data_IF_970108062445
#
_entry.id   IF_970108062445
#
_cell.length_a   1.000
_cell.length_b   1.000
_cell.length_c   1.000
_cell.angle_alpha   90.00
_cell.angle_beta   90.00
_cell.angle_gamma   90.00
#
_symmetry.space_group_name_H-M   'P 1'
#
loop_
_entity.id
_entity.type
_entity.pdbx_description
1 polymer ?
#
# COMPACT_ATOMS: atom_id res chain seq x y z
N UNK A 1 9.90 -0.98 21.75
CA UNK A 1 11.22 -1.57 21.48
C UNK A 1 12.43 -2.31 22.64
N UNK A 2 12.29 -1.09 23.37
CA UNK A 2 12.79 -1.81 24.53
C UNK A 2 12.92 -2.79 25.48
N UNK A 3 11.36 -2.60 25.56
CA UNK A 3 10.76 -4.54 25.85
C UNK A 3 10.16 -5.13 25.32
N UNK A 4 10.35 -5.36 23.89
CA UNK A 4 10.42 -5.69 23.05
C UNK A 4 11.74 -6.83 23.13
N UNK A 5 12.24 -6.05 23.23
CA UNK A 5 13.79 -6.71 23.07
C UNK A 5 14.14 -7.49 24.42
N UNK A 6 13.90 -7.11 25.61
CA UNK A 6 13.95 -7.42 26.61
C UNK A 6 13.10 -8.91 27.11
N UNK A 7 11.80 -9.13 26.14
CA UNK A 7 11.13 -9.96 26.27
C UNK A 7 11.64 -11.30 25.30
N UNK A 8 12.56 -11.04 24.36
CA UNK A 8 13.16 -12.24 23.33
C UNK A 8 14.34 -12.73 24.41
N UNK A 9 14.77 -12.31 25.46
CA UNK A 9 15.72 -13.44 25.91
C UNK A 9 15.26 -13.16 27.39
N UNK A 10 14.27 -13.48 27.50
CA UNK A 10 13.21 -14.03 28.73
C UNK A 10 12.92 -15.26 28.74
N UNK A 11 13.17 -16.06 29.72
CA UNK A 11 13.12 -17.20 30.04
C UNK A 11 11.97 -17.79 30.32
N UNK A 12 10.46 -17.88 29.45
CA UNK A 12 9.16 -18.10 30.21
C UNK A 12 9.06 -19.22 31.01
N UNK A 13 8.87 -19.68 32.03
CA UNK A 13 8.58 -20.64 33.16
C UNK A 13 7.40 -21.44 33.10
N UNK A 14 6.50 -20.52 32.55
CA UNK A 14 4.91 -21.32 32.30
C UNK A 14 4.61 -21.80 31.02
N UNK A 15 5.74 -21.90 29.83
CA UNK A 15 5.05 -22.19 28.32
C UNK A 15 3.64 -21.77 27.92
N UNK A 16 3.81 -20.17 28.01
CA UNK A 16 2.74 -19.46 27.56
C UNK A 16 2.34 -18.97 25.96
N UNK A 17 1.86 -19.64 25.53
CA UNK A 17 1.86 -19.55 23.59
C UNK A 17 2.48 -18.20 23.28
N UNK A 18 1.70 -17.04 23.92
CA UNK A 18 2.17 -15.57 23.87
C UNK A 18 3.63 -15.89 24.31
N UNK A 19 4.63 -16.45 24.70
CA UNK A 19 5.74 -16.31 24.86
C UNK A 19 6.84 -16.74 23.62
N UNK A 20 6.29 -17.36 23.29
CA UNK A 20 6.94 -18.30 21.98
C UNK A 20 6.71 -17.09 21.01
N UNK A 21 5.90 -16.29 20.77
CA UNK A 21 5.40 -15.15 19.75
C UNK A 21 6.31 -14.11 20.07
N UNK A 22 6.80 -13.65 20.64
CA UNK A 22 7.44 -12.69 21.30
C UNK A 22 8.66 -12.41 20.37
N UNK A 23 9.56 -13.43 20.15
CA UNK A 23 10.29 -12.97 18.82
C UNK A 23 10.10 -12.25 17.68
N UNK A 24 8.82 -13.25 16.84
CA UNK A 24 8.20 -12.56 16.00
C UNK A 24 7.38 -10.91 16.44
N UNK A 25 6.60 -10.74 17.31
CA UNK A 25 6.68 -9.59 17.51
C UNK A 25 7.48 -8.31 17.66
N UNK A 26 8.55 -8.60 18.10
CA UNK A 26 9.96 -7.82 18.03
C UNK A 26 10.79 -7.38 16.54
N UNK A 27 10.20 -8.55 15.57
CA UNK A 27 10.38 -8.18 14.37
C UNK A 27 9.74 -7.46 13.72
N UNK A 28 8.53 -7.77 14.34
CA UNK A 28 6.95 -7.27 13.47
C UNK A 28 7.40 -5.48 13.72
N UNK A 29 7.80 -5.01 15.33
CA UNK A 29 8.33 -3.67 15.66
C UNK A 29 9.02 -3.11 14.82
N UNK A 30 10.51 -3.73 14.61
CA UNK A 30 11.58 -3.37 13.69
C UNK A 30 11.03 -3.19 12.46
N UNK A 31 10.43 -4.48 11.99
CA UNK A 31 9.76 -3.85 10.65
C UNK A 31 9.27 -2.39 10.29
N UNK A 32 7.90 -2.37 11.49
CA UNK A 32 7.54 -1.39 11.10
C UNK A 32 8.29 0.21 12.04
N UNK A 33 9.41 0.23 12.50
CA UNK A 33 10.26 1.61 12.73
C UNK A 33 11.31 1.45 11.82
N UNK A 34 11.22 0.41 10.52
CA UNK A 34 12.07 0.19 9.34
C UNK A 34 13.59 0.00 9.83
N UNK A 35 14.08 -0.48 11.35
CA UNK A 35 15.01 -1.06 11.55
C UNK A 35 15.28 -2.73 10.90
N UNK A 36 15.41 -2.67 9.18
CA UNK A 36 15.01 -3.67 8.51
C UNK A 36 16.58 -4.63 8.80
N UNK A 37 17.25 -4.13 8.42
CA UNK A 37 18.72 -4.42 8.68
C UNK A 37 19.05 -5.49 10.03
N UNK A 38 18.14 -5.27 11.45
CA UNK A 38 18.09 -5.85 12.93
C UNK A 38 16.89 -6.96 12.31
N UNK A 39 16.14 -6.39 12.16
CA UNK A 39 14.82 -7.26 11.52
C UNK A 39 15.05 -8.57 11.06
N UNK A 40 15.79 -8.27 9.84
CA UNK A 40 16.37 -9.59 8.94
C UNK A 40 17.26 -10.36 9.94
N UNK A 41 18.50 -9.90 10.85
CA UNK A 41 19.27 -11.05 11.54
C UNK A 41 18.56 -11.74 12.49
N UNK A 42 17.57 -10.73 12.80
CA UNK A 42 16.89 -11.37 14.22
C UNK A 42 15.59 -12.54 13.38
N UNK A 43 15.12 -12.41 12.48
CA UNK A 43 13.82 -13.13 11.95
C UNK A 43 14.55 -14.56 11.37
N UNK A 44 15.65 -14.81 11.09
CA UNK A 44 17.01 -15.66 10.65
C UNK A 44 17.60 -16.28 11.55
N UNK A 45 17.69 -16.06 13.17
CA UNK A 45 18.47 -16.26 14.67
C UNK A 45 18.63 -17.33 14.52
N UNK A 46 19.32 -18.54 15.50
CA UNK A 46 18.89 -19.25 15.94
C UNK A 46 17.99 -19.50 17.07
N UNK A 47 17.76 -18.30 17.86
CA UNK A 47 17.12 -17.77 18.95
C UNK A 47 15.59 -18.08 18.66
N UNK A 48 15.21 -17.64 16.91
CA UNK A 48 13.99 -17.93 16.47
C UNK A 48 13.51 -19.23 16.17
N UNK A 49 14.26 -20.44 15.54
CA UNK A 49 14.13 -21.64 15.52
C UNK A 49 14.22 -22.42 17.12
N UNK A 50 14.36 -21.74 18.08
CA UNK A 50 14.33 -22.28 19.24
C UNK A 50 12.75 -22.93 19.41
N UNK A 51 12.22 -23.92 19.92
CA UNK A 51 10.75 -23.84 20.22
C UNK A 51 10.37 -25.41 20.14
N UNK A 52 9.27 -25.85 20.90
CA UNK A 52 8.43 -27.40 20.80
C UNK A 52 8.35 -27.57 18.92
N UNK A 53 8.19 -28.99 18.44
CA UNK A 53 7.87 -28.56 17.05
C UNK A 53 6.38 -28.03 16.61
N UNK A 54 6.78 -27.73 15.15
CA UNK A 54 6.12 -26.12 14.88
C UNK A 54 4.23 -26.58 14.88
N UNK A 55 4.27 -25.40 15.72
CA UNK A 55 2.53 -25.42 16.25
C UNK A 55 2.27 -24.65 14.78
N UNK A 56 1.09 -24.98 14.31
CA UNK A 56 0.73 -24.37 13.37
C UNK A 56 0.16 -22.51 13.45
N UNK A 57 0.17 -22.19 14.70
CA UNK A 57 0.46 -20.86 15.05
C UNK A 57 1.65 -19.95 14.67
N UNK A 58 2.43 -20.79 15.32
CA UNK A 58 3.70 -20.41 14.84
C UNK A 58 4.28 -19.86 13.95
N UNK A 59 4.25 -21.39 12.62
CA UNK A 59 4.21 -21.35 11.59
C UNK A 59 3.53 -20.24 10.36
N UNK A 60 2.33 -19.88 10.97
CA UNK A 60 1.58 -18.83 10.51
C UNK A 60 2.17 -17.62 10.57
N UNK A 61 2.52 -17.29 12.25
CA UNK A 61 3.24 -16.39 12.45
C UNK A 61 4.50 -15.64 11.74
N UNK A 62 5.37 -16.72 11.77
CA UNK A 62 6.92 -17.04 10.77
C UNK A 62 6.74 -16.21 10.12
N UNK A 63 6.11 -17.32 8.54
CA UNK A 63 5.61 -16.62 7.59
C UNK A 63 4.81 -15.05 7.55
N UNK A 64 4.05 -14.96 7.86
CA UNK A 64 3.46 -13.27 7.96
C UNK A 64 4.31 -12.30 8.42
N UNK A 65 5.10 -12.48 9.76
CA UNK A 65 5.80 -11.68 10.08
C UNK A 65 7.39 -11.29 8.78
N UNK A 66 7.97 -12.59 8.51
CA UNK A 66 8.73 -12.47 7.70
C UNK A 66 8.16 -11.92 6.49
N UNK A 67 7.24 -12.06 5.78
CA UNK A 67 6.46 -11.84 4.33
C UNK A 67 6.46 -10.23 4.86
N UNK A 68 5.62 -9.65 5.82
CA UNK A 68 5.82 -8.33 5.86
C UNK A 68 7.39 -7.60 6.02
N UNK A 69 8.06 -8.07 6.77
CA UNK A 69 9.97 -7.93 6.34
C UNK A 69 10.21 -7.74 5.54
N UNK A 70 9.79 -8.90 3.89
CA UNK A 70 10.53 -9.14 2.88
C UNK A 70 9.99 -7.44 1.92
N UNK A 71 8.45 -7.83 2.07
CA UNK A 71 7.89 -6.19 1.98
C UNK A 71 8.25 -5.10 2.13
N UNK A 72 8.80 -4.46 3.24
CA UNK A 72 9.42 -3.35 4.27
C UNK A 72 10.67 -3.36 2.69
N UNK A 73 11.24 -4.15 3.19
CA UNK A 73 12.86 -4.72 2.64
C UNK A 73 12.65 -4.23 0.83
N UNK A 74 11.32 -4.52 0.40
CA UNK A 74 11.28 -3.92 -1.14
C UNK A 74 11.15 -5.31 -2.13
N UNK A 75 11.47 -6.04 -1.37
CA UNK A 75 11.44 -7.68 -1.55
C UNK A 75 9.89 -8.49 -2.04
N UNK A 76 9.29 -7.32 -3.13
CA UNK A 76 7.53 -7.79 -2.85
C UNK A 76 7.01 -9.10 -3.20
N UNK A 77 7.37 -9.69 -4.14
CA UNK A 77 6.95 -10.89 -4.51
C UNK A 77 7.40 -11.91 -3.82
N UNK A 78 8.51 -11.97 -3.18
CA UNK A 78 8.91 -12.93 -2.31
C UNK A 78 7.73 -12.24 -0.95
N UNK A 79 8.01 -11.34 -0.36
CA UNK A 79 6.59 -11.11 0.79
C UNK A 79 5.52 -11.60 0.57
N UNK A 80 4.72 -11.28 -0.49
CA UNK A 80 3.53 -11.46 -0.84
C UNK A 80 3.26 -13.08 -0.73
N UNK A 81 4.54 -14.07 -1.29
CA UNK A 81 4.31 -15.48 -0.93
C UNK A 81 4.63 -15.69 -0.18
N UNK A 82 5.45 -15.42 1.16
CA UNK A 82 5.25 -15.81 2.49
C UNK A 82 4.20 -15.50 2.83
N UNK A 83 3.50 -13.98 3.09
CA UNK A 83 2.18 -14.33 3.28
C UNK A 83 0.88 -14.55 3.24
N UNK A 84 0.98 -14.93 2.02
CA UNK A 84 -0.07 -16.18 1.56
C UNK A 84 -0.14 -17.02 1.93
N UNK A 85 1.98 -17.92 1.99
CA UNK A 85 1.29 -19.06 3.13
C UNK A 85 0.80 -19.27 4.32
N UNK A 86 1.30 -17.55 4.74
CA UNK A 86 0.95 -18.02 6.55
C UNK A 86 -0.43 -17.72 6.21
N UNK A 87 -1.16 -17.03 5.67
CA UNK A 87 -2.35 -17.01 5.59
C UNK A 87 -3.58 -18.20 5.66
N UNK A 88 -2.92 -18.73 4.58
CA UNK A 88 -3.03 -20.14 4.72
C UNK A 88 -3.36 -20.93 5.69
N UNK A 89 -2.19 -21.36 6.31
CA UNK A 89 -2.31 -21.84 7.76
C UNK A 89 -2.94 -21.16 8.65
N UNK A 90 -3.00 -19.79 9.10
CA UNK A 90 -3.72 -18.95 9.85
C UNK A 90 -5.19 -19.51 9.90
N UNK A 91 -5.61 -19.66 8.50
CA UNK A 91 -7.15 -19.62 7.97
C UNK A 91 -7.37 -21.45 8.75
N UNK A 92 -6.59 -22.33 8.49
CA UNK A 92 -6.80 -23.37 8.70
C UNK A 92 -6.72 -23.66 10.28
N UNK A 93 -5.22 -22.83 11.22
CA UNK A 93 -5.88 -23.38 12.25
C UNK A 93 -6.71 -21.84 13.22
N UNK A 94 -7.29 -21.07 12.81
CA UNK A 94 -8.08 -20.42 13.42
C UNK A 94 -7.60 -19.17 13.85
N UNK A 95 -5.84 -18.94 13.77
CA UNK A 95 -5.59 -17.94 14.33
C UNK A 95 -5.66 -16.23 13.82
N UNK A 96 -6.69 -15.89 13.99
CA UNK A 96 -7.39 -14.91 13.35
C UNK A 96 -6.74 -13.49 13.99
N UNK A 97 -6.20 -13.51 14.76
CA UNK A 97 -5.40 -12.22 14.87
C UNK A 97 -3.93 -11.67 14.30
N UNK A 98 -3.97 -12.81 13.57
CA UNK A 98 -2.56 -12.62 12.51
C UNK A 98 -3.26 -12.21 11.06
N UNK A 99 -4.71 -12.37 10.66
CA UNK A 99 -5.20 -12.19 9.39
C UNK A 99 -5.23 -10.49 8.91
N UNK A 100 -5.44 -9.75 9.76
CA UNK A 100 -5.36 -8.17 9.73
C UNK A 100 -3.84 -7.42 9.08
N UNK A 101 -3.10 -8.26 9.57
CA UNK A 101 -1.11 -8.08 9.52
C UNK A 101 -1.45 -8.41 7.69
N UNK A 102 -1.16 -9.96 7.74
CA UNK A 102 -1.34 -10.06 6.36
C UNK A 102 -2.54 -9.49 5.06
N UNK A 103 -3.41 -9.63 5.93
CA UNK A 103 -4.32 -8.84 4.21
C UNK A 103 -3.75 -7.38 3.91
N UNK A 104 -3.44 -6.75 5.10
CA UNK A 104 -2.73 -5.38 4.83
C UNK A 104 -1.72 -5.23 3.82
N UNK A 105 -0.62 -6.22 3.81
CA UNK A 105 0.41 -6.32 3.49
C UNK A 105 -0.16 -7.32 1.16
N UNK A 106 -0.94 -7.97 1.95
CA UNK A 106 -1.57 -8.54 0.41
C UNK A 106 -2.56 -7.00 -0.66
N UNK A 107 -3.18 -6.32 0.04
CA UNK A 107 -4.24 -5.54 -0.27
C UNK A 107 -2.86 -4.23 -0.85
N UNK A 108 -2.07 -3.87 -0.04
CA UNK A 108 -1.35 -2.71 -0.30
C UNK A 108 -0.23 -3.26 -1.82
N UNK A 109 0.02 -4.29 -1.78
CA UNK A 109 1.27 -5.24 -2.50
C UNK A 109 0.38 -5.19 -4.13
N UNK A 110 -0.80 -5.55 -3.92
CA UNK A 110 -1.84 -5.81 -4.94
C UNK A 110 -1.96 -4.29 -5.77
N UNK A 111 -2.31 -2.81 -4.84
CA UNK A 111 -2.67 -1.80 -5.06
C UNK A 111 -1.85 -1.23 -5.93
N UNK A 112 -0.55 -1.47 -5.12
CA UNK A 112 1.03 -0.82 -5.83
C UNK A 112 1.28 -1.38 -7.01
N UNK A 113 1.07 -2.71 -7.22
CA UNK A 113 0.79 -2.90 -8.86
C UNK A 113 -0.18 -2.91 -9.76
N UNK A 114 -1.22 -2.84 -9.21
CA UNK A 114 -2.70 -2.16 -10.00
C UNK A 114 -3.13 -3.39 -10.05
N UNK A 115 -3.32 -4.07 -9.31
CA UNK A 115 -4.20 -5.44 -9.15
C UNK A 115 -5.39 -4.97 -8.18
N UNK A 116 -6.34 -4.28 -8.54
CA UNK A 116 -7.34 -3.83 -7.97
C UNK A 116 -8.22 -4.85 -7.74
N UNK A 117 -8.22 -5.95 -7.87
CA UNK A 117 -9.19 -7.24 -7.79
C UNK A 117 -8.68 -8.04 -6.64
N UNK A 118 -7.45 -8.11 -6.53
CA UNK A 118 -7.02 -8.64 -5.06
C UNK A 118 -6.62 -7.61 -4.21
N UNK A 119 -6.50 -6.29 -4.36
CA UNK A 119 -6.40 -5.25 -3.57
C UNK A 119 -7.91 -5.23 -2.51
N UNK A 120 -8.63 -5.13 -3.53
CA UNK A 120 -10.44 -5.02 -3.05
C UNK A 120 -10.78 -6.32 -2.47
N UNK A 121 -10.51 -7.41 -2.85
CA UNK A 121 -10.72 -8.65 -2.34
C UNK A 121 -9.99 -8.57 -0.26
N UNK A 122 -9.04 -8.26 -0.35
CA UNK A 122 -8.25 -8.22 0.76
C UNK A 122 -8.94 -7.12 1.67
N UNK A 123 -9.31 -5.97 1.12
CA UNK A 123 -10.20 -4.28 1.60
C UNK A 123 -11.38 -5.56 2.19
N UNK A 124 -11.73 -6.01 1.77
CA UNK A 124 -13.10 -7.19 1.54
C UNK A 124 -12.85 -7.88 3.46
N UNK A 125 -11.76 -8.61 2.95
CA UNK A 125 -11.48 -9.58 4.53
C UNK A 125 -10.81 -8.72 5.55
N UNK A 126 -10.45 -7.64 4.98
CA UNK A 126 -10.17 -6.47 6.58
C UNK A 126 -11.11 -6.25 7.25
N UNK A 127 -12.43 -5.44 6.35
CA UNK A 127 -13.53 -4.99 6.78
C UNK A 127 -14.51 -6.27 7.42
N UNK A 128 -14.49 -7.10 7.14
CA UNK A 128 -14.79 -8.27 7.77
C UNK A 128 -14.66 -8.78 9.25
N UNK A 129 -13.18 -8.57 9.20
CA UNK A 129 -12.16 -8.75 10.53
C UNK A 129 -12.31 -7.76 11.40
N UNK A 130 -12.50 -6.42 10.75
CA UNK A 130 -13.23 -5.52 11.86
C UNK A 130 -14.36 -5.19 12.02
N UNK A 131 -15.34 -5.38 11.75
CA UNK A 131 -16.80 -6.20 12.40
C UNK A 131 -17.02 -6.85 13.11
N UNK A 132 -16.14 -7.72 13.53
CA UNK A 132 -15.82 -8.65 14.11
C UNK A 132 -14.81 -8.46 15.51
N UNK A 133 -14.73 -7.32 15.55
CA UNK A 133 -13.63 -6.76 16.43
C UNK A 133 -12.17 -7.06 16.66
N UNK A 134 -11.71 -7.41 15.55
CA UNK A 134 -10.12 -7.64 15.43
C UNK A 134 -9.14 -6.49 15.04
N UNK A 135 -7.73 -6.27 15.71
CA UNK A 135 -7.38 -5.32 15.60
C UNK A 135 -6.65 -5.12 14.61
N UNK A 136 -6.28 -3.65 13.64
CA UNK A 136 -5.78 -3.37 12.72
C UNK A 136 -6.47 -2.52 12.23
N UNK A 137 -7.24 -1.44 12.65
CA UNK A 137 -8.11 -0.57 12.42
C UNK A 137 -7.54 0.33 11.40
N UNK A 138 -6.40 1.08 12.20
CA UNK A 138 -6.25 2.16 11.24
C UNK A 138 -5.46 1.86 10.17
N UNK A 139 -4.52 0.89 9.65
CA UNK A 139 -4.07 0.63 8.39
C UNK A 139 -5.27 0.04 7.56
N UNK A 140 -6.18 -0.85 8.12
CA UNK A 140 -7.11 -1.30 7.02
C UNK A 140 -8.72 -0.29 7.21
N UNK A 141 -8.60 0.69 7.92
CA UNK A 141 -9.33 2.18 7.17
C UNK A 141 -8.52 2.69 5.90
N UNK A 142 -7.16 2.87 6.56
CA UNK A 142 -6.56 3.28 5.35
C UNK A 142 -6.41 2.75 4.18
N UNK A 143 -6.37 1.66 3.86
CA UNK A 143 -6.56 0.59 2.72
C UNK A 143 -7.82 0.49 2.25
N UNK A 144 -8.88 0.98 2.91
CA UNK A 144 -10.01 1.39 2.97
C UNK A 144 -10.03 2.53 2.03
N UNK A 145 -9.47 3.80 2.52
CA UNK A 145 -9.95 4.77 1.67
C UNK A 145 -8.77 4.38 0.57
N UNK A 146 -7.97 4.10 0.21
CA UNK A 146 -6.96 4.13 -0.58
C UNK A 146 -7.61 3.42 -2.03
N UNK A 147 -8.60 2.46 -1.43
CA UNK A 147 -9.20 1.68 -2.69
C UNK A 147 -10.35 2.39 -3.03
N UNK A 148 -11.06 3.26 -2.02
CA UNK A 148 -11.99 4.20 -2.46
C UNK A 148 -12.13 4.91 -3.11
N UNK A 149 -10.68 5.86 -3.03
CA UNK A 149 -9.77 6.85 -3.94
C UNK A 149 -9.99 6.56 -5.54
N UNK A 150 -8.95 4.99 -5.18
CA UNK A 150 -8.55 5.02 -6.83
C UNK A 150 -9.80 4.47 -7.38
N UNK A 151 -10.50 3.93 -7.37
CA UNK A 151 -12.21 3.25 -7.95
C UNK A 151 -13.22 4.59 -8.18
N UNK A 152 -13.06 6.08 -7.04
CA UNK A 152 -14.15 6.88 -7.67
C UNK A 152 -13.90 8.10 -6.86
N UNK A 153 -12.55 8.23 -7.43
CA UNK A 153 -11.79 10.01 -6.72
C UNK A 153 -11.66 10.05 -5.22
N UNK A 154 -11.54 10.49 -4.74
CA UNK A 154 -11.18 11.17 -3.43
C UNK A 154 -12.36 11.53 -2.63
N UNK A 155 -13.42 11.80 -3.26
CA UNK A 155 -14.91 12.27 -2.82
C UNK A 155 -15.31 11.34 -2.37
N UNK A 156 -15.47 9.93 -3.04
CA UNK A 156 -15.77 8.54 -1.75
C UNK A 156 -14.77 7.77 -0.90
N UNK A 157 -13.67 8.53 -0.35
CA UNK A 157 -13.12 8.47 -0.20
C UNK A 157 -13.18 9.25 1.91
N UNK A 158 -14.00 10.64 1.13
CA UNK A 158 -14.26 11.89 1.85
C UNK A 158 -14.27 11.49 3.60
N UNK A 159 -15.44 10.82 3.67
CA UNK A 159 -15.94 10.02 5.20
C UNK A 159 -14.58 9.60 5.96
N UNK A 160 -13.89 8.57 5.36
CA UNK A 160 -12.69 7.66 5.60
C UNK A 160 -11.96 8.21 5.80
N UNK A 161 -11.82 9.33 5.38
CA UNK A 161 -10.39 10.37 5.85
C UNK A 161 -10.59 10.96 6.85
N UNK A 162 -11.74 12.14 6.97
CA UNK A 162 -12.73 12.52 7.66
C UNK A 162 -12.00 11.57 9.54
N UNK A 163 -13.26 10.67 9.04
CA UNK A 163 -13.45 9.75 10.26
C UNK A 163 -11.61 9.12 10.93
N UNK A 164 -10.53 9.08 10.00
CA UNK A 164 -9.06 8.41 9.97
C UNK A 164 -8.89 9.93 10.65
N UNK A 165 -8.74 11.15 10.50
CA UNK A 165 -7.65 12.53 11.05
C UNK A 165 -8.19 12.88 12.28
N UNK A 166 -9.84 12.73 12.42
CA UNK A 166 -10.58 13.50 13.72
C UNK A 166 -10.26 11.88 15.00
N UNK A 167 -10.08 11.14 14.79
CA UNK A 167 -9.77 10.11 16.14
C UNK A 167 -8.31 9.85 16.18
N UNK A 168 -8.14 10.80 17.36
CA UNK A 168 -6.81 10.88 17.59
C UNK A 168 -5.84 9.24 17.63
N UNK A 169 -6.40 8.29 18.16
CA UNK A 169 -5.90 7.40 18.38
C UNK A 169 -5.82 6.28 16.97
N UNK A 170 -6.78 6.04 16.38
CA UNK A 170 -6.40 5.90 14.79
C UNK A 170 -5.75 6.46 13.88
N UNK A 171 -5.62 7.90 14.22
CA UNK A 171 -4.22 8.92 13.21
C UNK A 171 -3.33 8.47 14.11
N UNK A 172 -2.73 8.72 15.17
CA UNK A 172 -1.82 8.35 16.03
C UNK A 172 -1.25 6.76 15.65
N UNK A 173 -2.20 5.54 15.81
CA UNK A 173 -1.38 4.49 15.34
C UNK A 173 -1.22 4.24 13.57
N UNK A 174 -1.81 5.03 12.89
CA UNK A 174 -1.46 4.85 11.41
C UNK A 174 -0.25 5.86 11.07
N UNK A 175 0.12 6.95 11.80
CA UNK A 175 1.30 7.55 11.12
C UNK A 175 2.21 6.77 12.24
N UNK A 176 1.99 6.02 12.91
CA UNK A 176 3.61 5.22 13.70
C UNK A 176 4.22 3.99 12.91
N UNK A 177 3.14 3.77 11.94
CA UNK A 177 2.95 2.22 11.62
C UNK A 177 3.19 2.17 10.16
N UNK A 178 2.38 3.37 9.32
CA UNK A 178 2.32 3.51 7.87
C UNK A 178 2.95 4.68 7.18
N UNK A 179 4.28 4.27 7.16
CA UNK A 179 4.63 5.78 6.77
C UNK A 179 4.58 6.74 5.72
N UNK A 180 4.12 6.16 4.56
CA UNK A 180 3.27 6.82 3.14
C UNK A 180 1.78 7.29 3.61
N UNK A 181 0.96 7.32 5.08
CA UNK A 181 -0.21 7.55 5.69
C UNK A 181 -0.06 9.01 5.64
N UNK A 182 0.77 9.36 6.54
CA UNK A 182 0.89 11.46 6.29
C UNK A 182 0.67 12.06 5.13
N UNK A 183 1.94 11.49 4.28
CA UNK A 183 1.83 12.31 2.65
C UNK A 183 0.78 11.83 2.35
N UNK A 184 -0.02 10.80 2.10
CA UNK A 184 -1.23 10.39 1.63
C UNK A 184 -2.56 10.73 1.77
N UNK A 185 -2.68 11.37 2.86
CA UNK A 185 -3.73 12.31 3.97
C UNK A 185 -3.54 13.54 3.39
N UNK A 186 -2.50 14.20 3.45
CA UNK A 186 -1.91 15.69 3.02
C UNK A 186 -2.68 16.01 1.71
N UNK A 187 -2.20 14.79 0.25
CA UNK A 187 -2.87 15.04 -0.79
C UNK A 187 -3.96 15.02 -1.59
N UNK A 188 -4.71 13.79 -0.33
CA UNK A 188 -6.19 13.85 -0.07
C UNK A 188 -7.02 14.76 0.33
N UNK A 189 -6.71 14.98 1.42
CA UNK A 189 -7.04 16.66 2.14
C UNK A 189 -7.33 17.82 1.11
N UNK A 190 -5.76 17.85 0.21
CA UNK A 190 -5.38 18.98 -0.67
C UNK A 190 -6.81 18.96 -1.96
N UNK A 191 -7.08 17.56 -2.43
CA UNK A 191 -7.97 17.22 -3.43
C UNK A 191 -9.46 17.89 -3.25
N UNK A 192 -9.87 17.25 -1.35
CA UNK A 192 -10.86 17.60 -1.39
C UNK A 192 -11.52 19.07 -0.79
N UNK A 193 -9.90 19.80 -1.06
CA UNK A 193 -10.39 21.53 0.16
C UNK A 193 -10.83 21.44 1.36
N UNK A 194 -10.10 20.25 1.78
CA UNK A 194 -9.53 19.85 3.68
C UNK A 194 -8.88 21.03 4.55
N UNK A 195 -8.30 21.66 4.36
CA UNK A 195 -7.07 22.05 4.13
C UNK A 195 -6.93 21.66 5.67
N UNK A 196 -7.19 22.33 6.93
CA UNK A 196 -8.11 22.14 8.15
C UNK A 196 -7.79 20.43 9.08
N UNK A 197 -8.12 19.38 7.85
CA UNK A 197 -7.89 17.81 7.92
C UNK A 197 -6.24 17.66 7.95
N UNK A 198 -5.51 18.27 6.43
CA UNK A 198 -4.43 18.38 5.82
C UNK A 198 -3.87 18.78 7.50
N UNK A 199 -3.88 20.37 7.83
CA UNK A 199 -2.84 20.65 9.13
C UNK A 199 -2.85 19.46 10.28
N UNK A 200 -4.13 19.48 10.84
CA UNK A 200 -3.85 18.03 11.80
C UNK A 200 -3.57 16.57 11.20
N UNK A 201 -2.88 16.34 10.28
CA UNK A 201 -2.67 15.25 9.92
C UNK A 201 -0.94 15.86 9.92
N UNK A 202 -0.49 16.93 9.53
CA UNK A 202 0.75 17.26 9.69
C UNK A 202 1.31 17.75 10.98
N UNK A 203 0.31 18.53 11.96
CA UNK A 203 0.62 18.73 13.21
C UNK A 203 0.55 16.93 13.97
N UNK A 204 -0.05 16.01 13.66
CA UNK A 204 -0.46 14.58 14.59
C UNK A 204 1.25 14.15 14.11
N UNK A 205 1.45 14.29 12.54
CA UNK A 205 3.06 13.44 12.54
C UNK A 205 4.18 14.41 12.71
N UNK A 206 4.31 15.58 13.17
CA UNK A 206 5.13 16.27 13.58
C UNK A 206 5.37 16.07 15.08
N UNK A 207 4.14 15.94 15.73
CA UNK A 207 4.12 15.27 17.47
C UNK A 207 4.99 13.97 17.52
N UNK A 208 4.59 13.18 16.65
CA UNK A 208 5.07 11.64 16.41
C UNK A 208 6.43 11.63 16.48
N UNK A 209 7.06 12.70 15.45
CA UNK A 209 8.51 12.51 15.27
C UNK A 209 9.12 13.35 16.63
N UNK A 210 8.69 14.41 17.03
CA UNK A 210 9.42 14.83 18.32
C UNK A 210 9.28 13.64 19.25
N UNK A 211 8.03 13.33 19.43
CA UNK A 211 7.86 11.88 20.60
C UNK A 211 8.93 10.66 20.59
N UNK A 212 9.25 10.78 19.33
CA UNK A 212 9.81 9.34 18.71
C UNK A 212 11.24 9.39 17.92
N UNK A 213 12.33 10.55 18.41
CA UNK A 213 13.28 11.42 17.14
C UNK A 213 14.27 10.18 16.92
N UNK A 214 14.43 8.98 17.34
CA UNK A 214 15.33 8.09 17.19
C UNK A 214 14.78 7.17 16.12
N UNK A 215 13.54 7.13 15.45
CA UNK A 215 13.49 6.39 14.33
C UNK A 215 12.76 7.52 13.17
N UNK A 216 14.41 7.20 12.34
CA UNK A 216 14.58 8.31 10.68
C UNK A 216 12.66 8.05 9.61
N UNK A 217 11.94 7.05 10.07
CA UNK A 217 11.24 6.64 8.98
C UNK A 217 10.47 7.94 10.07
N UNK A 218 10.15 8.13 11.06
CA UNK A 218 8.86 8.72 11.34
C UNK A 218 9.19 10.05 11.26
N UNK A 219 10.03 10.81 11.49
CA UNK A 219 10.89 12.50 11.08
C UNK A 219 10.67 12.58 9.76
N UNK A 220 11.13 11.34 8.83
CA UNK A 220 10.82 11.45 7.12
C UNK A 220 9.39 11.52 6.68
N UNK A 221 8.47 10.83 7.33
CA UNK A 221 6.68 10.92 7.33
C UNK A 221 6.14 12.15 7.53
N UNK A 222 7.00 13.05 8.70
CA UNK A 222 6.70 14.25 9.17
C UNK A 222 7.01 15.22 7.99
N UNK A 223 8.34 15.28 8.17
CA UNK A 223 8.79 16.09 6.85
C UNK A 223 8.31 16.06 5.45
N UNK A 224 7.68 15.08 5.03
CA UNK A 224 7.15 14.89 3.62
C UNK A 224 6.22 15.58 4.29
N UNK A 225 5.05 15.28 5.27
CA UNK A 225 3.45 15.65 4.80
C UNK A 225 3.81 16.96 5.34
N UNK A 226 4.81 18.04 5.87
CA UNK A 226 4.92 19.06 6.16
C UNK A 226 5.25 20.16 4.59
N UNK A 227 6.15 19.19 4.28
CA UNK A 227 6.72 19.75 3.26
C UNK A 227 5.44 20.07 1.73
N UNK A 228 4.95 18.85 1.73
CA UNK A 228 3.74 18.81 1.06
C UNK A 228 2.69 20.11 1.24
N UNK A 229 2.20 19.80 2.33
CA UNK A 229 1.52 20.81 3.00
C UNK A 229 1.68 22.71 2.81
N UNK A 230 3.09 23.05 2.80
CA UNK A 230 3.83 24.59 2.97
C UNK A 230 4.41 24.66 1.80
N UNK A 231 4.44 23.38 0.77
CA UNK A 231 5.32 23.93 -0.76
C UNK A 231 6.30 23.97 -0.52
N UNK A 232 7.11 22.89 0.13
CA UNK A 232 8.67 23.22 0.75
C UNK A 232 9.33 22.43 0.16
N UNK A 233 10.28 22.61 -0.90
CA UNK A 233 10.76 21.78 -1.67
C UNK A 233 12.37 21.25 -0.86
N UNK A 234 12.45 21.54 0.30
CA UNK A 234 13.27 21.58 1.23
C UNK A 234 13.41 20.19 1.89
N UNK A 235 12.32 20.61 2.81
CA UNK A 235 11.26 19.43 3.33
C UNK A 235 11.29 18.65 2.72
N UNK A 236 10.84 18.08 1.25
CA UNK A 236 10.51 17.28 0.54
C UNK A 236 11.92 16.25 0.19
N UNK A 237 13.05 17.18 -0.18
CA UNK A 237 14.47 16.55 -0.70
C UNK A 237 14.73 16.27 0.73
N UNK A 238 14.67 16.60 2.17
CA UNK A 238 15.23 16.06 3.01
C UNK A 238 14.28 14.76 3.30
N UNK A 239 13.13 14.81 2.77
CA UNK A 239 12.67 13.28 3.31
C UNK A 239 12.77 12.44 2.32
N UNK A 240 12.71 12.84 1.33
CA UNK A 240 12.98 12.12 0.19
C UNK A 240 14.82 10.93 0.63
N UNK A 241 15.89 12.08 1.21
CA UNK A 241 17.05 11.16 1.58
C UNK A 241 17.11 10.37 3.18
N UNK A 242 15.67 10.47 3.84
CA UNK A 242 15.59 9.94 5.27
C UNK A 242 15.11 9.25 5.25
N UNK A 243 14.13 8.63 4.36
CA UNK A 243 13.11 7.41 4.32
C UNK A 243 14.01 6.26 3.92
N UNK A 244 13.76 5.29 4.60
CA UNK A 244 14.84 3.68 4.83
C UNK A 244 14.13 3.09 3.70
N UNK A 245 13.25 2.92 3.46
CA UNK A 245 12.68 2.40 2.52
C UNK A 245 12.21 3.05 1.24
N UNK A 246 12.60 2.31 0.02
CA UNK A 246 13.11 2.98 -1.39
C UNK A 246 11.22 3.27 -1.58
N UNK A 247 10.59 2.65 -1.52
CA UNK A 247 8.50 3.19 -2.17
C UNK A 247 8.96 5.00 -1.69
N UNK A 248 8.92 4.97 -0.25
CA UNK A 248 8.57 5.90 0.48
C UNK A 248 9.30 7.04 0.04
N UNK A 249 10.61 7.21 0.18
CA UNK A 249 11.61 7.84 -0.91
C UNK A 249 11.56 8.20 -2.19
N UNK A 250 10.99 7.33 -2.73
CA UNK A 250 10.37 7.33 -4.27
C UNK A 250 9.19 8.62 -4.36
N UNK A 251 8.31 7.97 -3.25
CA UNK A 251 7.11 9.47 -3.35
C UNK A 251 7.28 10.40 -2.59
N UNK A 252 8.26 10.25 -1.66
CA UNK A 252 8.81 12.05 -1.79
C UNK A 252 9.39 12.77 -2.22
N UNK A 253 10.27 12.06 -3.55
CA UNK A 253 11.28 12.66 -5.01
C UNK A 253 9.82 13.14 -5.74
N UNK A 254 8.95 12.51 -5.87
CA UNK A 254 8.13 12.55 -6.86
C UNK A 254 7.31 13.38 -6.41
N UNK A 255 6.93 13.83 -5.50
CA UNK A 255 5.93 15.02 -5.09
C UNK A 255 7.27 16.65 -4.83
N UNK A 256 8.22 16.20 -4.74
CA UNK A 256 9.41 17.08 -4.54
C UNK A 256 9.45 17.06 -6.38
N UNK A 257 9.39 16.45 -7.51
CA UNK A 257 9.61 16.82 -8.50
C UNK A 257 8.03 17.65 -8.61
N UNK A 258 7.28 17.56 -8.64
CA UNK A 258 6.12 18.18 -8.63
C UNK A 258 5.97 19.76 -7.87
N UNK A 259 6.44 19.85 -7.04
CA UNK A 259 6.61 21.30 -6.79
C UNK A 259 8.07 22.48 -7.63
N UNK A 260 8.84 21.21 -7.91
CA UNK A 260 9.65 21.90 -9.63
C UNK A 260 9.17 22.54 -10.71
N UNK A 261 8.66 21.39 -11.10
CA UNK A 261 7.44 21.49 -12.00
C UNK A 261 7.17 22.32 -12.99
N UNK A 262 7.09 23.33 -11.58
CA UNK A 262 6.25 24.79 -11.99
C UNK A 262 7.34 25.89 -12.31
N UNK A 263 8.23 25.50 -12.25
CA UNK A 263 9.69 26.52 -12.75
C UNK A 263 10.33 26.02 -13.82
N UNK A 264 10.10 26.83 -14.91
CA UNK A 264 10.72 25.94 -16.34
C UNK A 264 12.08 25.84 -16.03
N UNK A 265 12.91 26.77 -15.46
CA UNK A 265 14.48 26.54 -15.09
C UNK A 265 14.70 24.94 -14.41
N UNK A 266 13.96 24.59 -13.90
CA UNK A 266 14.11 23.62 -13.10
C UNK A 266 13.82 22.20 -13.96
N UNK A 267 13.60 22.42 -15.04
CA UNK A 267 13.09 20.95 -15.94
C UNK A 267 14.09 19.85 -16.01
N UNK A 268 15.29 20.12 -15.77
CA UNK A 268 16.12 18.90 -16.35
C UNK A 268 16.66 18.36 -14.56
N UNK A 269 16.10 19.14 -13.50
CA UNK A 269 16.37 18.73 -12.20
C UNK A 269 14.77 17.78 -11.96
N UNK A 270 13.78 18.59 -12.59
CA UNK A 270 12.68 17.51 -12.37
C UNK A 270 12.08 16.26 -13.20
N UNK A 271 12.89 16.04 -14.27
CA UNK A 271 13.73 15.19 -15.51
C UNK A 271 14.17 13.93 -14.47
N UNK A 272 15.20 14.45 -13.51
CA UNK A 272 16.61 13.26 -12.88
C UNK A 272 15.99 12.94 -11.92
N UNK A 273 15.48 13.57 -11.27
CA UNK A 273 14.35 13.39 -10.50
C UNK A 273 13.38 12.29 -10.16
N UNK A 274 12.14 12.61 -11.25
CA UNK A 274 11.67 11.75 -11.89
C UNK A 274 12.31 10.43 -12.02
N UNK A 275 13.06 10.23 -12.77
CA UNK A 275 13.71 9.09 -13.61
C UNK A 275 14.32 8.56 -12.03
N UNK A 276 15.00 9.04 -11.04
CA UNK A 276 15.19 8.13 -9.82
C UNK A 276 13.88 7.63 -9.03
N UNK A 277 12.88 8.50 -9.34
CA UNK A 277 11.63 7.88 -8.76
C UNK A 277 11.17 6.78 -9.29
N UNK A 278 11.34 6.85 -10.46
CA UNK A 278 11.21 5.69 -11.47
C UNK A 278 11.54 4.23 -11.27
N UNK A 279 13.21 4.33 -11.17
CA UNK A 279 14.00 3.47 -10.82
C UNK A 279 13.56 3.08 -9.18
N UNK A 280 13.44 3.73 -8.63
CA UNK A 280 13.21 2.92 -7.04
C UNK A 280 11.76 2.20 -7.11
N UNK A 281 10.90 2.79 -7.51
CA UNK A 281 9.47 2.15 -8.32
C UNK A 281 9.58 0.97 -8.95
N UNK A 282 10.33 1.41 -9.75
CA UNK A 282 10.71 -0.23 -10.75
C UNK A 282 11.29 -1.62 -9.79
N UNK A 283 12.36 -1.15 -8.83
CA UNK A 283 12.96 -1.73 -7.91
C UNK A 283 12.14 -2.80 -6.92
N UNK A 284 11.03 -2.26 -6.20
CA UNK A 284 9.78 -2.55 -5.14
C UNK A 284 8.55 -3.12 -5.99
N UNK A 285 8.84 -3.14 -8.03
CA UNK A 285 7.54 -4.01 -8.41
C UNK A 285 6.41 -2.56 -8.15
N UNK A 286 6.28 -1.96 -7.65
CA UNK A 286 5.29 -0.52 -7.65
C UNK A 286 5.15 -0.13 -8.95
N UNK A 287 4.19 -0.75 -10.21
CA UNK A 287 3.89 -0.73 -11.25
C UNK A 287 2.79 0.60 -11.45
N UNK A 288 1.87 0.78 -10.59
CA UNK A 288 1.01 1.60 -10.37
C UNK A 288 1.86 3.13 -10.47
N UNK A 289 2.71 3.12 -9.41
CA UNK A 289 3.56 4.30 -9.41
C UNK A 289 4.39 4.57 -10.77
N UNK A 290 5.14 3.60 -10.91
CA UNK A 290 6.43 3.03 -12.11
C UNK A 290 5.44 3.81 -13.15
N UNK A 291 4.38 3.63 -13.75
CA UNK A 291 3.35 4.10 -14.42
C UNK A 291 3.33 5.60 -14.21
N UNK A 292 2.48 6.34 -13.12
CA UNK A 292 2.35 7.34 -13.20
C UNK A 292 3.12 8.23 -13.34
N UNK A 293 4.90 7.82 -12.98
CA UNK A 293 5.73 8.75 -13.15
C UNK A 293 6.34 8.63 -14.59
N UNK A 294 5.90 7.49 -15.42
CA UNK A 294 6.58 7.53 -16.35
C UNK A 294 5.49 9.01 -17.67
N UNK A 295 4.21 8.30 -17.51
CA UNK A 295 3.30 9.73 -17.77
C UNK A 295 3.89 11.09 -17.44
N UNK A 296 4.20 11.52 -16.29
CA UNK A 296 4.84 12.89 -16.02
C UNK A 296 6.24 13.05 -16.79
N UNK A 297 7.08 11.90 -17.23
CA UNK A 297 8.37 12.08 -17.73
C UNK A 297 7.96 12.25 -19.05
N UNK A 298 6.63 11.99 -20.11
CA UNK A 298 6.41 12.43 -21.32
C UNK A 298 5.76 13.28 -21.28
N UNK A 299 5.26 14.18 -20.34
CA UNK A 299 4.88 16.02 -20.34
C UNK A 299 6.28 16.50 -20.33
N UNK A 300 7.52 15.92 -20.24
CA UNK A 300 8.59 16.39 -20.62
C UNK A 300 9.61 16.31 -21.67
N UNK A 301 8.63 15.92 -22.36
CA UNK A 301 9.31 14.69 -23.44
C UNK A 301 10.17 13.56 -23.96
N UNK A 302 10.24 13.35 -22.28
CA UNK A 302 11.00 11.84 -22.38
C UNK A 302 9.91 10.91 -22.64
N UNK A 303 10.55 10.25 -23.64
CA UNK A 303 9.65 8.97 -23.92
C UNK A 303 10.50 7.63 -23.97
N UNK A 304 10.48 6.92 -22.60
CA UNK A 304 10.86 5.54 -22.17
C UNK A 304 10.23 4.37 -22.64
N UNK A 305 10.46 3.39 -23.28
CA UNK A 305 10.05 2.21 -24.03
C UNK A 305 9.03 1.92 -22.80
N UNK A 306 7.96 1.46 -22.80
CA UNK A 306 6.75 1.28 -21.84
C UNK A 306 7.26 0.06 -20.71
N UNK A 307 7.64 0.18 -19.68
CA UNK A 307 7.43 -1.10 -18.49
C UNK A 307 5.89 -1.90 -18.87
N UNK A 308 6.60 -2.37 -19.77
CA UNK A 308 5.89 -3.57 -20.07
C UNK A 308 6.24 -4.67 -18.74
N UNK A 309 5.43 -4.28 -17.73
CA UNK A 309 4.95 -5.58 -16.58
C UNK A 309 4.55 -6.72 -17.70
N UNK A 310 5.22 -7.61 -17.22
CA UNK A 310 4.52 -8.93 -17.90
C UNK A 310 3.06 -9.03 -17.24
N UNK A 311 2.30 -8.97 -18.31
CA UNK A 311 0.93 -9.05 -18.01
C UNK A 311 0.63 -10.37 -17.71
N UNK A 312 0.64 -11.36 -16.79
CA UNK A 312 0.33 -11.99 -16.93
C UNK A 312 -1.51 -12.83 -17.48
N UNK A 313 -1.14 -13.03 -18.57
CA UNK A 313 -2.41 -13.82 -19.06
C UNK A 313 -3.30 -14.91 -18.42
N UNK A 314 -4.82 -14.68 -18.09
CA UNK A 314 -5.05 -15.84 -17.52
C UNK A 314 -6.18 -16.29 -16.18
N UNK A 315 -5.92 -15.49 -15.47
CA UNK A 315 -5.71 -15.61 -13.94
C UNK A 315 -7.63 -14.56 -13.89
N UNK A 316 -8.12 -14.07 -14.55
CA UNK A 316 -9.52 -13.49 -14.34
C UNK A 316 -10.38 -13.84 -15.17
N UNK A 317 -11.39 -13.99 -14.39
CA UNK A 317 -13.05 -14.36 -15.03
C UNK A 317 -12.74 -13.78 -16.61
N UNK A 318 -13.18 -15.09 -17.25
CA UNK A 318 -13.35 -14.18 -18.86
C UNK A 318 -11.82 -14.09 -19.28
N UNK A 319 -10.77 -14.33 -18.86
CA UNK A 319 -9.60 -14.30 -19.06
C UNK A 319 -9.02 -13.03 -19.43
N UNK A 320 -9.00 -12.21 -18.56
CA UNK A 320 -8.81 -10.61 -18.12
C UNK A 320 -7.64 -10.46 -17.38
N UNK A 321 -6.72 -9.33 -18.13
CA UNK A 321 -5.90 -9.07 -17.62
C UNK A 321 -5.87 -8.29 -16.10
N UNK A 322 -5.12 -7.83 -15.50
CA UNK A 322 -5.23 -6.92 -14.03
C UNK A 322 -5.83 -5.36 -14.58
N UNK A 323 -5.14 -4.92 -15.62
CA UNK A 323 -5.13 -3.79 -16.71
C UNK A 323 -6.34 -3.26 -16.99
N UNK A 324 -6.89 -4.69 -17.48
CA UNK A 324 -8.16 -4.94 -18.36
C UNK A 324 -9.40 -4.92 -17.12
N UNK A 325 -9.15 -5.78 -15.99
CA UNK A 325 -10.12 -5.91 -15.25
C UNK A 325 -10.26 -4.22 -14.49
N UNK A 326 -9.24 -3.38 -14.23
CA UNK A 326 -8.82 -2.43 -13.84
C UNK A 326 -9.92 -1.32 -14.70
N UNK A 327 -9.49 -1.29 -16.26
CA UNK A 327 -10.50 -0.31 -16.76
C UNK A 327 -11.78 -1.24 -17.17
N UNK A 328 -12.27 -2.19 -17.11
CA UNK A 328 -13.75 -2.37 -17.29
C UNK A 328 -14.08 -2.74 -15.88
N UNK A 329 -14.30 -2.30 -14.81
CA UNK A 329 -14.36 -1.65 -13.67
C UNK A 329 -14.88 -0.23 -13.51
N UNK A 330 -13.48 0.65 -13.84
CA UNK A 330 -13.99 2.06 -13.74
C UNK A 330 -15.01 2.44 -15.18
N UNK A 331 -15.15 1.46 -15.81
CA UNK A 331 -16.34 2.13 -17.35
C UNK A 331 -17.39 1.66 -16.81
N UNK A 332 -17.68 0.52 -16.08
CA UNK A 332 -18.56 0.18 -15.31
C UNK A 332 -19.53 0.71 -14.36
N UNK A 333 -18.74 1.86 -13.82
CA UNK A 333 -19.18 3.06 -12.90
C UNK A 333 -19.11 4.03 -13.48
N UNK A 334 -18.90 4.03 -15.16
CA UNK A 334 -19.44 5.26 -15.54
C UNK A 334 -18.49 6.08 -15.98
N UNK A 335 -16.84 5.81 -15.60
CA UNK A 335 -16.40 6.75 -15.76
C UNK A 335 -15.74 6.55 -17.73
N UNK A 336 -15.97 7.98 -18.30
CA UNK A 336 -15.28 8.31 -19.87
C UNK A 336 -13.33 7.97 -19.92
N UNK A 337 -13.09 7.61 -21.13
CA UNK A 337 -11.89 6.86 -21.34
C UNK A 337 -10.83 7.85 -20.77
N UNK A 338 -11.04 9.19 -20.63
CA UNK A 338 -10.78 10.43 -20.39
C UNK A 338 -10.03 10.29 -18.61
N UNK A 339 -11.67 10.00 -18.05
CA UNK A 339 -10.94 9.83 -16.54
C UNK A 339 -10.38 8.37 -16.27
N UNK A 340 -10.90 7.28 -16.88
CA UNK A 340 -9.84 6.09 -16.67
C UNK A 340 -8.70 6.03 -16.88
N UNK A 341 -8.09 6.94 -18.29
CA UNK A 341 -6.93 7.00 -17.95
C UNK A 341 -5.91 8.02 -17.14
N UNK A 342 -6.56 8.65 -16.83
CA UNK A 342 -6.13 9.67 -15.49
C UNK A 342 -5.85 8.88 -14.50
N UNK A 343 -6.83 7.99 -13.82
CA UNK A 343 -7.08 7.36 -12.62
C UNK A 343 -6.26 6.28 -12.69
N UNK A 344 -5.87 5.78 -13.98
CA UNK A 344 -5.26 4.26 -14.19
C UNK A 344 -3.61 4.48 -14.77
N UNK A 345 -3.03 6.17 -14.64
CA UNK A 345 -2.04 6.28 -15.03
C UNK A 345 -1.65 5.52 -16.86
N UNK A 346 -2.40 6.16 -17.80
CA UNK A 346 -2.14 5.58 -19.30
C UNK A 346 -3.05 6.46 -19.94
N UNK A 347 -2.94 6.46 -21.59
CA UNK A 347 -3.34 7.27 -22.04
C UNK A 347 -4.68 6.65 -22.60
N UNK A 348 -5.73 7.47 -22.83
CA UNK A 348 -7.11 7.58 -23.08
C UNK A 348 -7.41 6.67 -24.55
N UNK A 349 -6.06 6.65 -25.49
CA UNK A 349 -6.27 5.54 -26.68
C UNK A 349 -5.33 4.14 -25.75
N UNK A 350 -4.70 4.06 -25.03
CA UNK A 350 -4.86 2.86 -24.29
C UNK A 350 -5.70 2.23 -23.59
N UNK A 351 -6.06 3.42 -23.25
CA UNK A 351 -7.45 2.68 -22.85
C UNK A 351 -8.83 2.43 -23.29
N UNK A 352 -8.96 2.64 -24.75
CA UNK A 352 -9.77 2.38 -25.68
C UNK A 352 -9.00 1.00 -26.27
N UNK A 353 -7.83 1.21 -26.57
CA UNK A 353 -6.95 -0.54 -26.69
C UNK A 353 -7.82 -1.53 -25.96
N UNK A 354 -7.44 -1.63 -24.49
CA UNK A 354 -8.07 -2.04 -23.43
C UNK A 354 -9.28 -2.60 -23.52
N UNK A 355 -10.20 -1.83 -23.78
CA UNK A 355 -11.39 -1.92 -23.96
C UNK A 355 -11.78 -2.83 -25.12
N UNK A 356 -11.53 -2.66 -26.32
CA UNK A 356 -11.44 -3.40 -27.43
C UNK A 356 -11.30 -5.16 -26.78
N UNK A 357 -10.39 -5.40 -26.20
CA UNK A 357 -9.69 -6.43 -26.14
C UNK A 357 -10.98 -7.12 -24.55
N UNK A 358 -11.14 -6.15 -23.72
CA UNK A 358 -12.24 -6.62 -22.91
C UNK A 358 -13.80 -7.00 -23.23
N UNK A 359 -14.26 -6.15 -24.48
CA UNK A 359 -15.56 -6.41 -25.11
C UNK A 359 -15.54 -7.48 -26.07
N UNK A 360 -13.95 -8.30 -26.74
CA UNK A 360 -13.88 -9.58 -26.86
C UNK A 360 -13.96 -10.49 -25.68
N UNK A 361 -13.17 -10.29 -24.78
CA UNK A 361 -12.90 -11.44 -23.71
C UNK A 361 -14.09 -11.86 -23.28
N UNK A 362 -14.84 -10.39 -22.97
CA UNK A 362 -16.48 -10.53 -21.97
C UNK A 362 -17.50 -11.03 -23.07
N UNK A 363 -17.19 -11.08 -24.35
CA UNK A 363 -18.32 -11.04 -25.44
C UNK A 363 -19.25 -9.69 -25.34
N UNK A 364 -19.50 -8.89 -25.03
CA UNK A 364 -19.90 -7.61 -24.88
C UNK A 364 -19.31 -6.70 -26.15
N UNK A 365 -20.77 -5.87 -26.50
CA UNK A 365 -20.47 -5.43 -27.83
C UNK A 365 -20.26 -3.78 -27.36
N UNK A 366 -21.60 -3.42 -26.47
CA UNK A 366 -21.39 -1.94 -26.01
C UNK A 366 -21.03 -1.62 -24.55
N UNK A 367 -20.77 -0.47 -24.47
CA UNK A 367 -20.63 0.03 -22.83
C UNK A 367 -21.73 -0.20 -21.64
N UNK A 368 -22.84 -0.05 -22.29
CA UNK A 368 -24.01 -0.43 -21.53
C UNK A 368 -24.09 -2.01 -21.36
N UNK A 369 -23.77 -2.91 -22.25
CA UNK A 369 -24.03 -4.13 -21.98
C UNK A 369 -22.69 -4.67 -21.40
N UNK A 370 -21.45 -4.13 -21.30
CA UNK A 370 -20.53 -4.11 -20.26
C UNK A 370 -20.38 -3.86 -18.78
N UNK A 371 -21.60 -2.86 -18.86
CA UNK A 371 -21.86 -2.31 -17.04
C UNK A 371 -22.70 -3.16 -16.28
N UNK A 372 -23.64 -4.17 -17.48
CA UNK A 372 -25.15 -4.80 -16.70
C UNK A 372 -23.70 -6.25 -16.91
N UNK A 373 -23.46 -6.74 -17.45
CA UNK A 373 -22.20 -7.97 -17.23
C UNK A 373 -21.62 -7.97 -16.18
N UNK A 374 -20.86 -6.63 -15.68
CA UNK A 374 -20.10 -6.47 -14.95
C UNK A 374 -20.64 -6.46 -13.25
N UNK A 375 -22.25 -6.03 -13.22
CA UNK A 375 -22.98 -6.14 -11.95
C UNK A 375 -23.73 -7.53 -12.18
N UNK A 376 -23.69 -7.96 -12.73
CA UNK A 376 -23.76 -9.95 -12.82
C UNK A 376 -22.75 -10.70 -12.45
N UNK A 377 -21.76 -10.09 -12.61
CA UNK A 377 -20.52 -10.53 -12.51
C UNK A 377 -19.95 -10.30 -10.88
N UNK A 378 -20.11 -8.96 -10.46
CA UNK A 378 -20.00 -8.75 -9.08
C UNK A 378 -20.87 -9.66 -8.49
N UNK A 379 -22.56 -9.37 -8.70
CA UNK A 379 -23.31 -9.82 -7.81
C UNK A 379 -23.21 -11.54 -7.88
N UNK A 380 -23.06 -12.38 -8.56
CA UNK A 380 -22.57 -13.78 -8.56
C UNK A 380 -21.71 -13.70 -7.45
N UNK A 381 -20.35 -13.28 -7.16
CA UNK A 381 -19.88 -13.48 -5.97
C UNK A 381 -19.81 -13.47 -4.54
N UNK A 382 -21.89 -13.27 -4.20
CA UNK A 382 -22.04 -13.54 -3.27
C UNK A 382 -22.75 -14.51 -3.13
N UNK A 383 -22.98 -15.55 -3.83
CA UNK A 383 -23.62 -16.80 -3.57
C UNK A 383 -23.11 -18.18 -4.18
N UNK A 384 -21.61 -18.36 -3.83
CA UNK A 384 -20.67 -19.19 -3.78
C UNK A 384 -20.49 -19.91 -2.59
N UNK A 385 -20.00 -19.11 -1.76
CA UNK A 385 -19.41 -19.57 -0.44
C UNK A 385 -20.74 -20.24 0.27
N UNK A 386 -21.70 -21.16 -0.26
CA UNK A 386 -22.37 -21.50 1.21
C UNK A 386 -22.09 -23.07 0.82
#
# INVERSE_FOLDING_TARGET
MQYAASAVTATCRGSHEFCELAPFWHVALLTKARELEVAWRLVNSPELRRGKPESPVRTATAHVIRGELLFAMGCVDDGLAEVEAGLRVAEFCGARSLLPAGYVVMALGAFRRADMRTCLHFVDKLTGEALLGYFGQSAGAWMSALAAEARGGVDRAAGLITGIVTNPLVLRQLLVSEPAAASWLVRACGKLGADGLAETAVTAAGAAAVIQPGFSVISAAALHAAGLLEGDSGKLRDAANLYPDLWCGASAREDLAGLLAKRRSERNNTIRILESALDAYTAVGATRDASRVVNKLRDFGVRRGATRAVEREGQLPHGLTNTEFAVAELVSQGHTNNEVGRQLFISRHTVAFHLKKVYQKMSVTSRVELAASWKALKNGRGRNDD
#
